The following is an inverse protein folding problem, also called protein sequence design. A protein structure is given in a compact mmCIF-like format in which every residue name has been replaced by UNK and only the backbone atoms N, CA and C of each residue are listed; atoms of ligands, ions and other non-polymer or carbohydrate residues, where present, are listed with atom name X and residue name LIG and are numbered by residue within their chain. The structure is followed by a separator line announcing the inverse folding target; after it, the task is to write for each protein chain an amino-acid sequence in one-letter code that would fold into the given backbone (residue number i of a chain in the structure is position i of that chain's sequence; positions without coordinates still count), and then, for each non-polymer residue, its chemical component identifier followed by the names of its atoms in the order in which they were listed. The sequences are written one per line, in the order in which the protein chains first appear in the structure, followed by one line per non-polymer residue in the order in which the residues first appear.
data_IF_190916998193
#
_entry.id   IF_190916998193
#
_cell.length_a   1.000
_cell.length_b   1.000
_cell.length_c   1.000
_cell.angle_alpha   90.00
_cell.angle_beta   90.00
_cell.angle_gamma   90.00
#
_symmetry.space_group_name_H-M   'P 1'
#
loop_
_entity.id
_entity.type
_entity.pdbx_description
1 polymer ?
#
# COMPACT_ATOMS: atom_id res chain seq x y z
N UNK A 1 -8.02 -20.71 -1.42
CA UNK A 1 -7.77 -22.58 -1.37
C UNK A 1 -6.86 -22.84 -1.56
N UNK A 2 -5.94 -23.34 -1.16
CA UNK A 2 -4.56 -24.19 -1.30
C UNK A 2 -4.44 -24.38 -2.60
N UNK A 3 -3.22 -23.95 -3.44
CA UNK A 3 -2.42 -23.96 -4.22
C UNK A 3 -2.13 -25.56 -4.74
N UNK A 4 -0.98 -26.18 -3.31
CA UNK A 4 0.06 -26.97 -3.44
C UNK A 4 -0.66 -28.04 -2.11
N UNK A 5 -0.45 -29.70 -2.33
CA UNK A 5 -0.66 -30.04 -1.52
C UNK A 5 -0.10 -30.24 -0.26
N UNK A 6 -0.66 -30.49 0.64
CA UNK A 6 0.50 -30.44 1.86
C UNK A 6 0.25 -31.90 2.57
N UNK A 7 1.20 -32.29 2.75
CA UNK A 7 1.61 -33.78 3.39
C UNK A 7 2.21 -33.68 4.98
N UNK A 8 1.55 -34.09 5.92
CA UNK A 8 2.59 -34.21 6.91
C UNK A 8 2.42 -35.34 7.51
N UNK A 9 3.95 -36.48 7.37
CA UNK A 9 4.42 -37.57 7.67
C UNK A 9 5.24 -37.48 8.50
N UNK A 10 6.51 -36.62 8.94
CA UNK A 10 7.27 -37.08 9.83
C UNK A 10 7.44 -35.59 10.44
N UNK A 11 8.49 -35.32 11.79
CA UNK A 11 8.46 -34.63 12.65
C UNK A 11 9.96 -33.99 11.94
N UNK A 12 10.45 -32.83 11.83
CA UNK A 12 11.98 -32.56 11.36
C UNK A 12 12.85 -33.36 12.28
N UNK A 13 13.40 -33.93 12.38
CA UNK A 13 14.75 -34.46 12.92
C UNK A 13 15.35 -33.00 13.15
N UNK A 14 15.82 -32.92 14.50
CA UNK A 14 16.71 -31.41 14.88
C UNK A 14 15.98 -30.25 14.90
N UNK A 15 14.71 -30.23 14.71
CA UNK A 15 13.91 -28.94 14.78
C UNK A 15 13.55 -28.44 15.97
N UNK A 16 13.82 -26.89 16.04
CA UNK A 16 13.07 -26.12 16.92
C UNK A 16 11.78 -26.33 18.22
N UNK A 17 10.85 -26.69 16.29
CA UNK A 17 9.79 -27.32 16.92
C UNK A 17 9.14 -28.89 17.26
N UNK A 18 8.55 -29.30 18.04
CA UNK A 18 7.79 -30.23 18.32
C UNK A 18 6.05 -31.09 17.00
N UNK A 19 6.29 -29.54 16.42
CA UNK A 19 4.69 -29.95 15.18
C UNK A 19 5.70 -29.91 14.09
N UNK A 20 4.42 -30.97 13.38
CA UNK A 20 4.00 -31.32 11.59
C UNK A 20 4.84 -30.13 11.02
N UNK A 21 5.91 -30.34 9.87
CA UNK A 21 6.06 -29.38 8.96
C UNK A 21 5.55 -30.63 7.73
N UNK A 22 4.95 -29.14 6.58
CA UNK A 22 4.48 -30.30 5.28
C UNK A 22 5.93 -30.99 4.86
N UNK A 23 5.98 -31.77 3.72
CA UNK A 23 6.78 -32.32 3.12
C UNK A 23 6.98 -31.55 1.83
N UNK A 24 8.77 -31.24 1.21
CA UNK A 24 9.76 -30.60 0.70
C UNK A 24 9.14 -29.34 1.19
N UNK A 25 9.60 -28.84 3.09
CA UNK A 25 9.98 -27.20 3.18
C UNK A 25 11.16 -27.70 4.14
N UNK A 26 11.92 -26.85 4.01
CA UNK A 26 13.26 -26.96 4.77
C UNK A 26 12.33 -25.65 5.93
N UNK A 27 13.26 -26.32 7.13
CA UNK A 27 13.14 -25.29 8.36
C UNK A 27 14.30 -25.09 8.97
N UNK A 28 14.33 -24.01 9.00
CA UNK A 28 15.31 -23.24 10.28
C UNK A 28 14.98 -22.41 11.19
N UNK A 29 15.46 -23.12 12.17
CA UNK A 29 15.32 -22.27 13.76
C UNK A 29 16.55 -21.17 13.83
N UNK A 30 15.58 -19.90 13.95
CA UNK A 30 16.50 -19.09 14.39
C UNK A 30 16.73 -18.95 15.60
N UNK A 31 18.34 -17.83 15.90
CA UNK A 31 18.27 -17.62 17.87
C UNK A 31 17.79 -16.45 18.34
N UNK A 32 16.71 -15.95 17.45
CA UNK A 32 16.28 -14.48 17.99
C UNK A 32 15.49 -14.48 18.94
N UNK A 33 16.19 -13.54 20.20
CA UNK A 33 15.49 -14.02 21.53
C UNK A 33 15.46 -12.43 21.83
N UNK A 34 16.50 -11.30 20.95
CA UNK A 34 16.57 -9.83 21.47
C UNK A 34 15.42 -9.20 20.66
N UNK A 35 14.73 -8.17 21.22
CA UNK A 35 13.98 -7.28 21.33
C UNK A 35 14.30 -5.93 21.18
N UNK A 36 14.71 -5.69 19.86
CA UNK A 36 14.59 -4.66 18.96
C UNK A 36 13.75 -4.05 18.73
N UNK A 37 13.25 -2.07 19.08
CA UNK A 37 12.44 -1.54 19.05
C UNK A 37 12.90 -0.31 17.89
N UNK A 38 12.16 -0.58 16.55
CA UNK A 38 12.33 0.72 15.82
C UNK A 38 11.19 1.10 15.73
N UNK A 39 11.64 2.87 15.00
CA UNK A 39 10.59 3.33 14.72
C UNK A 39 10.36 3.95 13.64
N UNK A 40 9.74 3.91 12.76
CA UNK A 40 9.31 4.55 10.88
C UNK A 40 8.38 5.68 11.00
N UNK A 41 9.15 6.45 10.62
CA UNK A 41 7.93 7.63 10.33
C UNK A 41 7.53 7.71 9.10
N UNK A 42 6.06 7.85 9.27
CA UNK A 42 5.56 7.59 8.10
C UNK A 42 4.52 8.96 7.85
N UNK A 43 4.75 9.94 6.73
CA UNK A 43 3.97 11.01 6.55
C UNK A 43 3.60 10.82 5.05
N UNK A 44 3.91 10.20 3.84
CA UNK A 44 3.53 9.60 2.99
C UNK A 44 3.29 8.57 2.77
N UNK A 45 2.58 8.27 1.33
CA UNK A 45 2.20 6.65 0.98
C UNK A 45 3.81 6.34 0.63
N UNK A 46 4.55 6.48 0.28
CA UNK A 46 5.28 6.39 -0.40
C UNK A 46 6.47 5.24 1.19
N UNK A 47 6.26 6.43 1.66
CA UNK A 47 6.83 5.72 3.13
C UNK A 47 5.90 4.70 3.43
N UNK A 48 4.80 4.49 3.46
CA UNK A 48 3.88 3.49 4.16
C UNK A 48 3.80 2.33 3.33
N UNK A 49 4.31 2.58 2.10
CA UNK A 49 4.70 1.39 0.92
C UNK A 49 5.73 1.11 1.59
N UNK A 50 6.88 1.19 1.75
CA UNK A 50 8.45 1.01 2.09
C UNK A 50 8.24 0.31 3.49
N UNK A 51 7.86 0.86 4.08
CA UNK A 51 7.39 -0.22 5.65
C UNK A 51 6.96 -1.02 5.68
N UNK A 52 5.26 -0.96 4.74
CA UNK A 52 4.62 -2.15 4.56
C UNK A 52 5.89 -3.40 3.98
N UNK A 53 6.40 -3.11 2.51
CA UNK A 53 7.43 -3.86 2.01
C UNK A 53 8.32 -4.64 2.51
N UNK A 54 8.84 -3.51 4.17
CA UNK A 54 9.52 -4.93 4.60
C UNK A 54 9.38 -5.90 5.17
N UNK A 55 7.87 -6.49 5.18
CA UNK A 55 7.42 -7.63 5.48
C UNK A 55 6.99 -8.75 4.82
N UNK A 56 7.47 -8.64 3.28
CA UNK A 56 7.44 -9.26 1.95
C UNK A 56 8.30 -9.72 1.23
N UNK A 57 9.24 -10.70 1.36
CA UNK A 57 10.16 -10.92 0.53
C UNK A 57 9.43 -11.53 -0.56
N UNK A 58 9.92 -10.52 -1.95
CA UNK A 58 9.42 -11.23 -3.36
C UNK A 58 10.83 -11.71 -3.78
N UNK A 59 10.34 -13.01 -4.62
CA UNK A 59 11.67 -13.37 -5.48
C UNK A 59 11.63 -12.97 -7.00
N UNK A 60 10.43 -12.57 -7.05
CA UNK A 60 10.29 -11.99 -8.51
C UNK A 60 10.59 -10.63 -9.37
N UNK A 61 11.37 -10.72 -10.41
CA UNK A 61 11.63 -9.35 -10.83
C UNK A 61 10.03 -8.80 -11.66
N UNK A 62 9.46 -7.53 -11.14
CA UNK A 62 8.45 -6.62 -11.61
C UNK A 62 7.58 -6.55 -11.33
N UNK A 63 6.67 -5.72 -10.95
CA UNK A 63 5.04 -5.70 -10.50
C UNK A 63 4.85 -5.57 -9.75
N UNK A 64 4.93 -6.49 -8.73
CA UNK A 64 4.19 -6.87 -7.62
C UNK A 64 3.57 -5.96 -6.46
N UNK A 65 4.52 -5.09 -6.37
CA UNK A 65 4.63 -3.44 -5.21
C UNK A 65 3.71 -2.67 -6.12
N UNK A 66 3.11 -2.45 -6.81
CA UNK A 66 1.92 -1.95 -7.53
C UNK A 66 0.62 -2.01 -6.73
N UNK A 67 0.62 -3.25 -6.55
CA UNK A 67 -1.21 -3.93 -5.73
C UNK A 67 -0.82 -4.70 -4.50
N UNK A 68 0.52 -4.91 -4.06
CA UNK A 68 0.53 -4.91 -2.73
C UNK A 68 -0.22 -4.29 -2.11
N UNK A 69 -0.82 -4.93 -0.81
CA UNK A 69 -1.78 -4.34 0.39
C UNK A 69 -2.91 -2.87 -0.32
N UNK A 70 -3.38 -3.34 -1.50
CA UNK A 70 -3.94 -2.21 -2.11
C UNK A 70 -5.37 -1.72 -1.06
N UNK A 71 -5.39 -0.27 -1.76
CA UNK A 71 -6.16 0.25 -0.53
C UNK A 71 -7.41 -0.03 -0.20
N UNK A 72 -8.25 -0.89 -1.35
CA UNK A 72 -9.89 -1.17 -1.60
C UNK A 72 -9.31 -2.47 -0.58
N UNK A 73 -8.60 -3.26 -0.74
CA UNK A 73 -8.16 -4.63 -0.08
C UNK A 73 -7.71 -4.71 1.22
N UNK A 74 -7.04 -4.09 1.94
CA UNK A 74 -6.32 -3.52 3.09
C UNK A 74 -6.82 -2.88 3.90
N UNK A 75 -7.45 -3.15 5.33
CA UNK A 75 -8.27 -2.35 5.83
C UNK A 75 -7.15 -1.67 6.99
N UNK A 76 -5.53 -1.91 6.91
CA UNK A 76 -4.75 -1.70 7.79
C UNK A 76 -4.53 -0.38 6.52
N UNK A 77 -3.63 -0.83 5.89
CA UNK A 77 -3.56 0.35 4.80
C UNK A 77 -4.64 1.18 4.23
N UNK A 78 -5.64 1.27 4.31
CA UNK A 78 -6.89 2.49 4.28
C UNK A 78 -6.60 2.98 5.28
N UNK A 79 -6.71 2.65 6.85
CA UNK A 79 -6.91 3.56 7.95
C UNK A 79 -5.80 3.89 8.06
N UNK A 80 -4.49 3.56 8.05
CA UNK A 80 -3.73 4.50 7.73
C UNK A 80 -3.07 5.59 6.69
N UNK A 81 -3.89 5.00 5.66
CA UNK A 81 -3.61 6.06 4.19
C UNK A 81 -4.88 7.38 4.56
N UNK A 82 -6.09 7.05 5.37
CA UNK A 82 -7.11 7.89 5.72
C UNK A 82 -6.44 9.17 6.67
N UNK A 83 -5.59 8.67 7.44
CA UNK A 83 -5.15 9.48 8.19
C UNK A 83 -3.66 10.18 7.69
N UNK A 84 -3.31 10.01 7.06
CA UNK A 84 -1.99 10.23 6.09
C UNK A 84 -2.35 11.51 5.28
N UNK A 85 -3.40 10.92 4.34
CA UNK A 85 -4.07 11.97 3.13
C UNK A 85 -5.09 13.00 3.80
N UNK A 86 -6.49 12.14 4.19
CA UNK A 86 -7.53 12.99 4.78
C UNK A 86 -7.36 14.16 6.19
N UNK A 87 -6.30 14.01 7.15
CA UNK A 87 -6.24 14.12 8.49
C UNK A 87 -5.11 14.96 8.81
N UNK A 88 -3.93 15.11 7.38
CA UNK A 88 -2.84 15.57 7.78
C UNK A 88 -2.05 14.92 8.69
N UNK A 89 -1.90 13.73 9.43
CA UNK A 89 -1.37 13.34 10.53
C UNK A 89 0.18 12.40 9.88
N UNK A 90 1.01 12.48 10.61
CA UNK A 90 1.98 11.90 10.82
C UNK A 90 1.75 10.77 11.77
N UNK A 91 2.12 9.10 11.36
CA UNK A 91 2.12 8.38 12.03
C UNK A 91 3.76 7.76 12.22
N UNK A 92 3.98 7.58 13.91
CA UNK A 92 5.19 7.30 14.19
C UNK A 92 4.88 5.45 14.37
N UNK A 93 5.39 4.49 13.39
CA UNK A 93 5.12 3.28 13.43
C UNK A 93 6.29 2.67 14.43
N UNK A 94 6.07 2.60 16.00
CA UNK A 94 7.41 1.63 16.24
C UNK A 94 6.93 0.13 16.14
N UNK A 95 8.00 -0.10 15.87
CA UNK A 95 7.72 -2.50 15.60
C UNK A 95 8.82 -2.90 16.90
N UNK A 96 8.46 -3.98 17.20
CA UNK A 96 9.64 -5.20 17.49
C UNK A 96 9.50 -6.25 17.16
N UNK A 97 10.30 -6.93 16.29
CA UNK A 97 10.01 -8.82 15.81
C UNK A 97 10.99 -9.46 16.78
N UNK A 98 10.20 -10.42 17.08
CA UNK A 98 10.75 -11.85 17.29
C UNK A 98 10.64 -12.49 16.28
N UNK A 99 11.92 -13.11 15.65
CA UNK A 99 11.96 -14.94 14.69
C UNK A 99 12.37 -15.85 15.34
N UNK A 100 11.45 -16.68 14.99
CA UNK A 100 11.66 -18.06 15.56
C UNK A 100 12.04 -18.92 14.63
N UNK A 101 10.91 -18.98 13.57
CA UNK A 101 11.24 -20.33 12.69
C UNK A 101 11.24 -19.48 11.10
N UNK A 102 11.98 -19.99 10.61
CA UNK A 102 11.85 -20.15 9.13
C UNK A 102 11.81 -20.94 8.37
N UNK A 103 10.31 -21.27 7.31
CA UNK A 103 10.13 -22.09 6.46
C UNK A 103 10.29 -21.82 5.12
N UNK A 104 10.76 -22.93 4.32
CA UNK A 104 10.87 -22.46 2.37
C UNK A 104 10.17 -23.82 2.18
N UNK A 105 9.63 -23.50 1.50
CA UNK A 105 9.01 -24.68 0.50
C UNK A 105 9.89 -24.72 -0.57
N UNK A 106 10.18 -26.12 -1.22
CA UNK A 106 11.23 -26.44 -2.30
C UNK A 106 10.29 -27.25 -3.23
N UNK A 107 9.68 -25.94 -3.76
CA UNK A 107 8.23 -25.62 -4.49
C UNK A 107 8.69 -26.47 -6.16
N UNK A 108 9.62 -27.09 -6.36
CA UNK A 108 9.90 -27.77 -7.42
C UNK A 108 9.36 -29.66 -7.23
N UNK A 109 9.42 -29.85 -6.34
CA UNK A 109 8.70 -31.22 -5.64
C UNK A 109 7.30 -31.31 -4.91
N UNK A 110 7.29 -29.81 -4.43
CA UNK A 110 5.52 -30.48 -4.09
C UNK A 110 4.63 -30.32 -5.21
N UNK A 111 4.03 -30.98 -4.80
CA UNK A 111 2.79 -31.62 -6.14
C UNK A 111 1.10 -30.26 -5.77
N UNK A 112 0.62 -29.78 -6.75
CA UNK A 112 -0.10 -29.38 -6.97
C UNK A 112 -1.27 -29.58 -6.78
N UNK A 113 -2.25 -29.05 -5.84
CA UNK A 113 -4.10 -29.85 -5.64
C UNK A 113 -4.68 -30.19 -6.96
N UNK A 114 -5.29 -31.21 -6.82
CA UNK A 114 -6.29 -31.71 -7.81
C UNK A 114 -7.24 -30.54 -8.90
N UNK A 115 -7.55 -29.61 -7.02
CA UNK A 115 -8.38 -28.23 -7.92
C UNK A 115 -7.83 -27.57 -8.27
N UNK A 116 -6.92 -27.00 -8.26
CA UNK A 116 -6.05 -25.94 -8.66
C UNK A 116 -5.40 -26.61 -10.39
N UNK A 117 -5.07 -27.85 -10.31
CA UNK A 117 -4.90 -28.69 -11.79
C UNK A 117 -5.80 -28.56 -12.62
N UNK A 118 -6.89 -28.76 -12.28
CA UNK A 118 -8.26 -28.95 -12.96
C UNK A 118 -8.75 -27.76 -13.44
N UNK A 119 -8.35 -26.52 -12.72
CA UNK A 119 -8.76 -25.29 -13.14
C UNK A 119 -7.71 -24.58 -14.31
N UNK A 120 -6.74 -25.22 -14.24
CA UNK A 120 -5.74 -24.49 -15.01
C UNK A 120 -5.85 -25.03 -16.14
N UNK A 121 -6.27 -26.70 -16.41
CA UNK A 121 -6.28 -27.55 -17.84
C UNK A 121 -7.84 -27.01 -18.14
N UNK A 122 -9.02 -26.59 -17.93
CA UNK A 122 -9.60 -25.68 -18.25
C UNK A 122 -9.90 -24.64 -18.72
N UNK A 123 -8.66 -23.73 -18.19
CA UNK A 123 -8.68 -22.71 -18.76
C UNK A 123 -8.82 -22.47 -19.99
N UNK A 124 -9.36 -22.05 -20.82
CA UNK A 124 -9.90 -21.34 -22.41
C UNK A 124 -8.73 -21.07 -23.13
N UNK A 125 -8.29 -21.44 -24.65
CA UNK A 125 -6.78 -21.15 -24.67
C UNK A 125 -7.09 -20.39 -25.77
N UNK A 126 -5.71 -19.47 -25.91
CA UNK A 126 -5.14 -19.07 -27.23
C UNK A 126 -5.24 -17.30 -27.78
N UNK A 127 -6.68 -17.06 -27.43
CA UNK A 127 -7.03 -16.04 -28.12
C UNK A 127 -7.41 -15.46 -26.23
N UNK A 128 -6.46 -13.99 -26.13
CA UNK A 128 -7.24 -12.98 -24.93
C UNK A 128 -8.53 -12.27 -25.27
N UNK A 129 -9.31 -12.53 -24.83
CA UNK A 129 -11.01 -12.27 -25.22
C UNK A 129 -11.33 -11.67 -23.61
N UNK A 130 -12.48 -11.31 -23.55
CA UNK A 130 -13.59 -10.97 -22.08
C UNK A 130 -13.46 -12.32 -22.00
N UNK A 131 -13.90 -13.78 -22.56
CA UNK A 131 -14.24 -14.83 -21.44
C UNK A 131 -12.93 -15.09 -21.11
N UNK A 132 -11.78 -15.16 -21.38
CA UNK A 132 -10.62 -15.80 -20.90
C UNK A 132 -10.71 -14.97 -19.78
N UNK A 133 -10.49 -13.69 -19.52
CA UNK A 133 -10.56 -12.70 -18.50
C UNK A 133 -11.07 -12.90 -17.13
N UNK A 134 -12.44 -13.46 -17.64
CA UNK A 134 -13.84 -13.44 -16.65
C UNK A 134 -13.27 -14.82 -16.00
N UNK A 135 -12.66 -15.86 -16.64
CA UNK A 135 -12.68 -16.79 -16.17
C UNK A 135 -11.13 -16.81 -15.29
N UNK A 136 -10.06 -16.31 -15.51
CA UNK A 136 -8.70 -15.74 -15.10
C UNK A 136 -9.47 -15.13 -13.42
N UNK A 137 -10.02 -14.47 -13.56
CA UNK A 137 -10.57 -13.32 -12.45
C UNK A 137 -11.43 -14.22 -11.61
N UNK A 138 -12.71 -14.87 -12.20
CA UNK A 138 -13.62 -15.52 -11.35
C UNK A 138 -12.90 -16.96 -10.37
N UNK A 139 -12.33 -17.79 -10.92
CA UNK A 139 -11.76 -19.12 -10.78
C UNK A 139 -10.18 -18.97 -10.76
N UNK A 140 -9.40 -18.19 -11.15
CA UNK A 140 -8.60 -17.90 -10.71
C UNK A 140 -8.04 -17.04 -9.78
N UNK A 141 -7.93 -16.13 -10.01
CA UNK A 141 -7.68 -14.48 -9.04
C UNK A 141 -8.49 -14.70 -7.83
N UNK A 142 -9.97 -14.35 -7.77
CA UNK A 142 -10.37 -14.52 -7.07
C UNK A 142 -10.55 -15.75 -6.16
N UNK A 143 -10.48 -17.05 -6.48
CA UNK A 143 -10.63 -18.34 -5.54
C UNK A 143 -9.03 -18.83 -5.04
N UNK A 144 -7.79 -18.57 -5.54
CA UNK A 144 -6.57 -19.12 -5.59
C UNK A 144 -5.60 -17.55 -4.85
N UNK A 145 -6.31 -16.44 -5.68
CA UNK A 145 -4.79 -15.50 -5.82
C UNK A 145 -4.45 -15.37 -7.19
N UNK A 146 -3.63 -14.69 -7.40
CA UNK A 146 -2.31 -14.24 -8.31
C UNK A 146 -0.69 -14.57 -7.73
N UNK A 147 -0.83 -15.15 -6.88
CA UNK A 147 0.39 -15.27 -5.28
C UNK A 147 0.33 -16.26 -5.15
N UNK A 148 1.66 -17.16 -4.65
CA UNK A 148 1.46 -17.91 -3.58
C UNK A 148 2.35 -18.26 -2.39
N UNK A 149 2.38 -18.67 -1.59
CA UNK A 149 4.01 -17.90 -0.29
C UNK A 149 4.76 -19.16 -0.43
N UNK A 150 6.41 -18.90 -0.92
CA UNK A 150 7.08 -19.79 -1.09
C UNK A 150 7.91 -19.88 0.12
N UNK A 151 8.11 -18.90 1.34
CA UNK A 151 8.33 -18.92 2.43
C UNK A 151 7.57 -17.97 3.59
N UNK A 152 7.66 -18.26 4.61
CA UNK A 152 7.39 -17.64 5.74
C UNK A 152 8.50 -17.69 7.02
N UNK A 153 8.41 -16.41 7.30
CA UNK A 153 9.01 -16.37 8.60
C UNK A 153 8.06 -15.99 10.14
N UNK A 154 8.39 -16.83 10.72
CA UNK A 154 7.23 -17.14 12.08
C UNK A 154 8.05 -16.62 13.29
N UNK A 155 7.47 -15.84 13.91
CA UNK A 155 7.95 -15.24 15.50
C UNK A 155 6.44 -14.45 15.80
N UNK A 156 7.02 -13.37 16.50
CA UNK A 156 5.74 -12.64 17.19
C UNK A 156 6.26 -11.09 16.98
N UNK A 157 5.14 -10.20 17.01
CA UNK A 157 5.20 -8.81 16.46
C UNK A 157 4.70 -7.67 17.82
N UNK A 158 5.01 -6.69 18.20
CA UNK A 158 5.06 -6.19 19.25
C UNK A 158 4.94 -4.58 18.63
N UNK A 159 3.93 -4.00 18.08
CA UNK A 159 3.91 -2.76 16.74
C UNK A 159 2.62 -1.56 18.27
N UNK A 160 3.12 -0.36 18.22
CA UNK A 160 2.42 0.73 18.28
C UNK A 160 2.74 1.55 16.96
N UNK A 161 1.34 2.16 17.02
CA UNK A 161 0.95 3.25 15.77
C UNK A 161 0.53 4.83 16.70
N UNK A 162 1.44 5.46 16.90
CA UNK A 162 1.24 7.24 17.05
C UNK A 162 1.15 7.62 16.13
N UNK A 163 0.15 8.74 16.20
CA UNK A 163 -0.84 9.63 14.98
C UNK A 163 -0.81 11.00 15.69
N UNK A 164 -0.02 12.06 14.89
CA UNK A 164 -0.02 13.71 15.65
C UNK A 164 0.15 14.03 14.51
N UNK A 165 -0.66 15.41 14.79
CA UNK A 165 -0.60 16.16 13.21
C UNK A 165 0.96 16.94 12.92
N UNK A 166 0.60 17.30 11.09
CA UNK A 166 2.29 17.38 11.32
C UNK A 166 2.70 18.62 11.72
N UNK A 167 1.91 19.79 11.76
CA UNK A 167 2.06 21.02 12.32
C UNK A 167 2.52 20.92 13.85
N UNK A 168 2.02 19.59 14.84
CA UNK A 168 2.63 19.58 16.42
C UNK A 168 3.73 18.95 16.15
N UNK A 169 4.11 18.16 15.68
CA UNK A 169 5.44 17.79 15.03
C UNK A 169 6.62 18.46 14.77
N UNK A 170 6.22 19.40 13.71
CA UNK A 170 6.98 20.53 13.19
C UNK A 170 7.11 21.17 14.27
N UNK A 171 6.46 21.90 15.51
CA UNK A 171 6.32 22.56 16.69
C UNK A 171 7.51 21.56 17.61
N UNK A 172 7.16 20.51 17.93
CA UNK A 172 8.04 19.81 19.19
C UNK A 172 9.33 19.84 18.46
N UNK A 173 9.40 19.42 17.73
CA UNK A 173 11.14 19.63 16.59
C UNK A 173 11.72 20.67 17.10
N UNK A 174 10.94 21.95 17.08
CA UNK A 174 11.76 23.25 17.38
C UNK A 174 11.88 23.39 18.93
N UNK A 175 11.34 22.47 19.68
CA UNK A 175 11.63 22.19 21.24
C UNK A 175 12.57 21.81 21.59
N UNK A 176 13.08 20.44 20.67
CA UNK A 176 14.10 19.99 20.72
C UNK A 176 13.85 18.53 21.10
N UNK A 177 12.81 18.52 21.03
CA UNK A 177 12.15 16.87 20.47
C UNK A 177 13.04 15.78 19.58
N UNK A 178 12.91 14.68 20.22
CA UNK A 178 13.08 13.55 19.34
C UNK A 178 11.77 12.91 19.05
N UNK A 179 11.50 12.90 17.76
CA UNK A 179 9.72 12.11 17.27
C UNK A 179 10.14 10.64 17.63
N UNK A 180 10.89 9.86 17.14
CA UNK A 180 11.63 8.35 17.44
C UNK A 180 11.89 8.04 18.61
N UNK A 181 12.33 8.62 19.56
CA UNK A 181 12.84 8.54 20.49
C UNK A 181 11.61 8.36 21.59
N UNK A 182 10.72 9.39 21.57
CA UNK A 182 9.70 9.51 22.35
C UNK A 182 8.52 8.72 21.73
N UNK A 183 8.22 8.00 20.56
CA UNK A 183 7.73 6.98 20.05
C UNK A 183 8.47 5.55 20.64
N UNK A 184 9.77 5.25 20.60
CA UNK A 184 10.25 4.26 21.56
C UNK A 184 10.10 4.12 23.41
N UNK A 185 10.23 5.49 23.92
CA UNK A 185 9.45 5.87 25.10
C UNK A 185 8.34 4.93 24.88
N UNK A 186 6.92 5.58 24.21
CA UNK A 186 6.18 5.14 24.79
C UNK A 186 5.26 3.70 23.89
N UNK A 187 6.11 2.88 23.08
CA UNK A 187 6.38 1.57 23.28
C UNK A 187 6.22 0.96 24.49
N UNK A 188 7.73 1.22 24.75
CA UNK A 188 7.88 0.49 25.77
C UNK A 188 7.29 0.76 26.88
N UNK A 189 6.91 2.26 27.21
CA UNK A 189 5.78 2.37 28.53
C UNK A 189 4.23 1.91 28.53
N UNK A 190 3.41 1.53 26.91
CA UNK A 190 2.31 1.26 26.60
C UNK A 190 2.44 -0.85 26.86
N UNK A 191 3.59 -1.48 26.85
CA UNK A 191 4.06 -2.76 27.03
C UNK A 191 4.39 -2.94 28.11
N UNK A 192 4.59 -2.24 29.56
CA UNK A 192 4.65 -2.64 30.72
C UNK A 192 6.25 -3.12 30.56
N UNK A 193 7.31 -2.46 29.60
CA UNK A 193 8.80 -2.19 29.52
C UNK A 193 9.25 -1.39 29.65
N UNK A 194 9.33 -0.31 30.36
CA UNK A 194 9.52 0.96 30.53
C UNK A 194 10.52 0.64 31.33
N UNK A 195 11.41 0.00 32.03
CA UNK A 195 12.69 -0.57 33.05
C UNK A 195 13.65 -0.62 30.92
N UNK A 196 13.69 -1.20 29.98
CA UNK A 196 14.11 -0.85 28.70
C UNK A 196 14.73 0.15 28.29
N UNK A 197 14.07 1.35 28.88
CA UNK A 197 13.90 2.16 28.07
C UNK A 197 15.10 3.32 28.89
N UNK A 198 15.60 4.38 28.77
CA UNK A 198 16.12 5.62 29.62
C UNK A 198 15.06 6.96 28.98
N UNK A 199 14.27 7.50 29.32
CA UNK A 199 13.72 8.90 28.96
C UNK A 199 13.31 9.85 29.94
N UNK A 200 13.30 10.88 29.51
CA UNK A 200 12.69 12.39 29.97
C UNK A 200 11.37 11.83 30.39
N UNK A 201 10.33 12.05 31.61
CA UNK A 201 9.00 11.38 31.77
C UNK A 201 8.87 13.07 31.30
N UNK A 202 9.24 14.31 32.24
CA UNK A 202 8.35 15.61 32.04
C UNK A 202 8.58 15.68 30.12
N UNK A 203 9.38 15.48 29.91
CA UNK A 203 9.66 15.68 28.21
C UNK A 203 8.52 14.80 27.58
N UNK A 204 8.39 13.29 27.91
CA UNK A 204 7.29 12.62 26.77
C UNK A 204 6.12 12.76 27.42
N UNK A 205 5.84 13.33 28.99
CA UNK A 205 4.01 13.81 29.51
C UNK A 205 3.61 15.29 28.54
N UNK A 206 4.42 15.69 27.66
CA UNK A 206 4.18 17.04 27.14
C UNK A 206 4.45 16.86 25.74
N UNK A 207 5.27 15.46 25.17
CA UNK A 207 4.71 14.67 24.03
C UNK A 207 3.49 14.23 23.87
N UNK A 208 3.41 13.42 24.49
CA UNK A 208 1.77 12.71 24.89
C UNK A 208 0.86 13.75 24.54
N UNK A 209 0.79 14.82 24.99
CA UNK A 209 -0.19 15.83 24.63
C UNK A 209 -0.55 16.26 23.63
N UNK A 210 0.51 16.05 22.63
CA UNK A 210 0.06 16.42 21.20
C UNK A 210 -0.47 14.96 20.60
N UNK A 211 -0.50 14.09 20.95
CA UNK A 211 -1.16 12.70 20.24
C UNK A 211 -2.91 12.80 20.32
N UNK A 212 -2.68 12.68 19.25
CA UNK A 212 -4.07 12.26 18.82
C UNK A 212 -4.68 11.30 18.98
N UNK A 213 -3.95 9.93 19.00
CA UNK A 213 -4.17 8.58 18.71
C UNK A 213 -3.18 7.64 18.88
N UNK A 214 -3.05 6.74 20.10
CA UNK A 214 -2.34 5.72 19.97
C UNK A 214 -2.84 4.51 20.12
N UNK A 215 -1.99 3.54 19.50
CA UNK A 215 -2.57 2.03 19.75
C UNK A 215 -1.49 1.16 19.84
N UNK A 216 -1.27 0.41 20.63
CA UNK A 216 -0.38 -1.02 20.78
C UNK A 216 -0.85 -2.15 20.84
N UNK A 217 -0.11 -3.01 20.37
CA UNK A 217 -0.39 -4.49 20.14
C UNK A 217 0.63 -5.32 20.22
N UNK A 218 0.47 -6.08 20.54
CA UNK A 218 0.90 -7.77 20.35
C UNK A 218 0.17 -8.86 19.44
N UNK A 219 1.25 -9.47 18.52
CA UNK A 219 0.87 -10.52 17.38
C UNK A 219 1.56 -11.51 17.94
N UNK A 220 0.99 -12.81 17.84
CA UNK A 220 1.70 -14.21 18.56
C UNK A 220 2.26 -14.35 19.68
N UNK A 221 2.59 -15.39 20.37
CA UNK A 221 2.69 -15.63 21.98
C UNK A 221 1.38 -15.25 22.56
N UNK A 222 1.61 -15.39 24.04
CA UNK A 222 -0.09 -15.39 24.59
C UNK A 222 -0.22 -13.67 24.98
N UNK A 223 -0.97 -13.09 24.04
CA UNK A 223 -1.35 -11.98 24.47
C UNK A 223 -2.21 -11.18 25.80
N UNK A 224 -2.24 -12.38 26.70
CA UNK A 224 -3.09 -11.73 28.04
C UNK A 224 -1.53 -11.69 28.96
N UNK A 225 -0.82 -11.92 28.64
CA UNK A 225 0.84 -11.68 29.62
C UNK A 225 0.57 -10.07 29.48
N UNK A 226 1.28 -9.21 30.74
CA UNK A 226 0.95 -7.82 30.71
C UNK A 226 2.32 -7.22 30.20
N UNK A 227 3.61 -8.17 30.36
CA UNK A 227 5.27 -7.36 30.32
C UNK A 227 5.42 -8.01 28.66
N UNK A 228 6.07 -7.11 28.00
CA UNK A 228 6.57 -7.39 26.65
C UNK A 228 7.63 -8.45 26.60
N UNK A 229 8.85 -8.45 27.84
CA UNK A 229 9.93 -9.67 28.37
C UNK A 229 8.74 -10.85 28.54
N UNK A 230 7.85 -11.00 29.35
CA UNK A 230 7.24 -11.79 29.55
C UNK A 230 6.37 -13.00 28.09
N UNK A 231 5.97 -11.71 27.73
CA UNK A 231 5.39 -11.93 26.16
C UNK A 231 5.85 -12.22 25.71
N UNK A 232 7.48 -11.77 25.33
CA UNK A 232 8.63 -12.25 24.06
C UNK A 232 9.23 -14.14 24.72
N UNK A 233 8.64 -14.86 25.27
CA UNK A 233 8.87 -16.13 25.95
C UNK A 233 7.72 -16.74 25.63
N UNK A 234 7.06 -16.54 25.08
CA UNK A 234 5.48 -17.02 24.93
C UNK A 234 5.31 -17.57 23.28
N UNK A 235 6.33 -16.30 22.37
CA UNK A 235 6.31 -16.65 21.03
C UNK A 235 6.68 -17.59 20.59
N UNK A 236 7.53 -18.13 21.04
CA UNK A 236 8.00 -19.76 20.40
C UNK A 236 6.97 -21.07 20.24
N UNK A 237 5.95 -20.56 21.61
CA UNK A 237 4.76 -21.82 21.97
C UNK A 237 3.64 -21.79 20.80
N UNK A 238 3.46 -19.97 19.93
CA UNK A 238 2.15 -19.74 19.41
C UNK A 238 2.94 -18.47 18.59
N UNK A 239 3.97 -18.81 17.87
CA UNK A 239 3.92 -17.67 16.47
C UNK A 239 3.12 -17.79 15.38
N UNK A 240 2.90 -16.27 14.93
CA UNK A 240 2.81 -15.72 13.60
C UNK A 240 3.25 -15.61 12.87
N UNK A 241 2.80 -15.31 11.30
CA UNK A 241 3.55 -14.61 9.98
C UNK A 241 4.07 -13.58 10.59
N UNK A 242 5.58 -13.50 10.84
CA UNK A 242 6.33 -12.04 10.62
C UNK A 242 6.57 -11.39 9.59
N UNK A 243 7.15 -12.20 8.39
CA UNK A 243 7.02 -11.88 7.45
C UNK A 243 6.96 -13.40 6.35
N UNK A 244 6.85 -13.15 4.66
CA UNK A 244 6.33 -14.38 4.34
C UNK A 244 6.97 -13.76 2.63
N UNK A 245 7.10 -14.12 2.11
CA UNK A 245 7.56 -14.95 0.64
C UNK A 245 6.93 -15.21 -0.54
N UNK A 246 6.49 -14.51 -1.68
CA UNK A 246 5.88 -14.98 -2.53
C UNK A 246 6.00 -15.14 -3.85
N UNK A 247 5.71 -15.92 -4.80
CA UNK A 247 6.11 -16.21 -6.57
C UNK A 247 4.29 -16.05 -6.77
N UNK A 248 4.37 -15.92 -8.06
CA UNK A 248 3.47 -15.88 -8.92
C UNK A 248 2.56 -17.17 -9.33
N UNK A 249 1.49 -17.16 -9.78
CA UNK A 249 0.96 -18.30 -9.78
C UNK A 249 1.20 -18.76 -11.17
N UNK A 250 1.49 -17.58 -12.15
CA UNK A 250 1.80 -17.93 -13.39
C UNK A 250 3.17 -18.71 -14.31
N UNK A 251 3.81 -18.69 -12.69
CA UNK A 251 5.72 -19.87 -12.89
C UNK A 251 5.08 -20.62 -12.44
N UNK A 252 3.77 -21.33 -12.00
CA UNK A 252 2.98 -23.05 -11.93
C UNK A 252 2.91 -23.53 -12.89
N UNK A 253 3.30 -22.71 -13.94
CA UNK A 253 2.55 -23.04 -15.26
C UNK A 253 3.58 -23.83 -16.68
N UNK A 254 4.10 -24.96 -16.31
CA UNK A 254 5.37 -25.32 -16.84
C UNK A 254 4.66 -26.68 -17.30
N UNK A 255 5.50 -27.02 -18.19
CA UNK A 255 5.61 -28.47 -18.79
C UNK A 255 5.59 -29.75 -17.74
N UNK A 256 6.76 -29.17 -16.48
CA UNK A 256 6.94 -30.39 -15.46
C UNK A 256 5.96 -30.68 -15.10
N UNK A 257 4.75 -29.59 -14.43
CA UNK A 257 3.73 -29.83 -14.22
C UNK A 257 2.29 -29.98 -14.03
N UNK A 258 2.54 -29.73 -16.06
CA UNK A 258 1.47 -30.02 -16.76
C UNK A 258 2.19 -30.08 -18.01
N UNK A 259 2.49 -31.99 -18.11
CA UNK A 259 2.82 -32.48 -19.37
C UNK A 259 1.99 -32.56 -20.40
N UNK A 260 1.21 -32.82 -20.31
CA UNK A 260 0.01 -33.38 -21.13
C UNK A 260 -0.63 -32.07 -21.85
N UNK A 261 -0.64 -30.89 -21.09
CA UNK A 261 -0.72 -29.62 -21.78
C UNK A 261 -0.01 -28.76 -22.60
N UNK A 262 -0.12 -29.01 -23.88
CA UNK A 262 0.81 -28.21 -24.93
C UNK A 262 0.87 -26.65 -24.65
N UNK A 263 -0.34 -26.31 -24.35
CA UNK A 263 -0.80 -24.87 -24.25
C UNK A 263 -0.47 -24.13 -23.10
N UNK A 264 0.57 -24.96 -21.83
CA UNK A 264 0.37 -24.17 -20.51
C UNK A 264 1.37 -22.89 -20.70
N UNK A 265 2.23 -23.13 -21.36
CA UNK A 265 2.85 -22.03 -21.45
C UNK A 265 1.97 -20.48 -22.20
N UNK A 266 1.24 -20.44 -22.96
CA UNK A 266 0.49 -19.73 -23.40
C UNK A 266 -0.67 -19.47 -22.19
N UNK A 267 -1.48 -20.36 -21.67
CA UNK A 267 -1.98 -20.12 -20.55
C UNK A 267 -1.34 -19.12 -19.21
N UNK A 268 -0.24 -19.68 -19.30
CA UNK A 268 1.04 -19.10 -18.88
C UNK A 268 1.00 -17.33 -18.81
N UNK A 269 1.03 -17.01 -19.85
CA UNK A 269 0.85 -15.86 -20.62
C UNK A 269 -0.14 -14.75 -20.67
N UNK A 270 -1.66 -15.78 -20.68
CA UNK A 270 -2.68 -15.01 -20.40
C UNK A 270 -2.96 -14.79 -19.49
N UNK A 271 -2.39 -15.36 -18.08
CA UNK A 271 -2.62 -15.02 -16.02
C UNK A 271 -1.62 -13.95 -16.53
N UNK A 272 -0.52 -13.78 -16.73
CA UNK A 272 0.68 -13.12 -16.71
C UNK A 272 -0.65 -11.64 -17.34
N UNK A 273 -1.15 -11.54 -18.35
CA UNK A 273 -1.68 -10.95 -19.14
C UNK A 273 -2.94 -9.97 -18.26
N UNK A 274 -3.88 -10.83 -17.91
CA UNK A 274 -4.93 -10.60 -17.11
C UNK A 274 -4.59 -9.80 -15.78
N UNK A 275 -3.17 -10.30 -15.42
CA UNK A 275 -2.58 -9.51 -13.91
C UNK A 275 -2.26 -8.87 -13.68
N UNK A 276 -1.83 -7.98 -15.36
CA UNK A 276 -1.15 -6.67 -15.94
C UNK A 276 -2.15 -5.84 -15.59
N UNK A 277 -3.11 -6.32 -16.65
CA UNK A 277 -4.63 -6.10 -16.93
C UNK A 277 -5.51 -5.65 -15.20
N UNK A 278 -5.58 -6.21 -14.71
CA UNK A 278 -5.91 -5.88 -13.36
C UNK A 278 -5.42 -5.34 -12.98
N UNK A 279 -3.81 -5.17 -12.43
CA UNK A 279 -3.20 -4.62 -11.89
C UNK A 279 -3.48 -3.09 -12.00
N UNK A 280 -3.55 -2.66 -13.55
CA UNK A 280 -3.69 -1.29 -14.40
C UNK A 280 -4.93 -0.51 -13.96
N UNK A 281 -6.17 -1.62 -14.28
CA UNK A 281 -6.88 -1.18 -14.73
C UNK A 281 -8.42 -0.58 -12.84
N UNK A 282 -7.26 -0.56 -11.82
CA UNK A 282 -7.99 -0.34 -10.29
C UNK A 282 -7.52 0.61 -9.33
N UNK A 283 -7.42 1.67 -10.18
CA UNK A 283 -6.99 2.95 -9.65
C UNK A 283 -8.22 3.76 -8.54
N UNK A 284 -7.87 3.46 -7.51
CA UNK A 284 -8.73 4.54 -6.36
C UNK A 284 -8.15 5.45 -6.12
N UNK A 285 -9.55 6.62 -6.09
CA UNK A 285 -9.15 8.16 -5.62
C UNK A 285 -10.52 8.45 -4.53
N UNK A 286 -10.38 9.36 -3.80
CA UNK A 286 -11.69 9.49 -3.06
C UNK A 286 -12.41 10.47 -3.66
N UNK A 287 -14.03 9.62 -3.83
CA UNK A 287 -14.99 10.35 -4.44
C UNK A 287 -15.21 10.36 -5.10
N UNK A 288 -14.19 9.85 -6.33
CA UNK A 288 -13.44 10.24 -8.19
C UNK A 288 -13.33 11.46 -8.52
N UNK A 289 -12.44 12.30 -6.88
CA UNK A 289 -12.16 13.74 -7.42
C UNK A 289 -13.17 14.70 -7.29
N UNK A 290 -14.73 14.27 -7.27
CA UNK A 290 -15.58 15.12 -7.27
C UNK A 290 -15.83 15.13 -8.46
N UNK A 291 -15.55 15.18 -9.40
CA UNK A 291 -15.74 15.93 -10.85
C UNK A 291 -14.88 17.13 -11.32
N UNK A 292 -14.35 17.38 -10.03
CA UNK A 292 -13.36 18.74 -9.80
C UNK A 292 -11.73 18.01 -10.08
N UNK A 293 -11.48 17.29 -9.93
CA UNK A 293 -9.98 16.97 -10.16
C UNK A 293 -9.95 15.36 -11.59
N UNK A 294 -8.49 16.01 -11.18
CA UNK A 294 -7.64 14.32 -11.72
C UNK A 294 -7.03 13.74 -11.42
N UNK A 295 -7.66 12.25 -11.21
CA UNK A 295 -6.91 11.06 -9.94
C UNK A 295 -5.71 11.01 -10.47
N UNK A 296 -4.20 11.10 -9.72
CA UNK A 296 -3.17 11.06 -10.67
C UNK A 296 -2.43 9.42 -9.74
N UNK A 297 -2.03 9.01 -10.05
CA UNK A 297 -1.50 7.37 -10.05
C UNK A 297 -0.55 7.60 -8.56
N UNK A 298 -0.73 7.34 -7.38
CA UNK A 298 0.82 7.24 -6.65
C UNK A 298 1.79 6.35 -7.31
N UNK A 299 1.33 5.69 -7.44
CA UNK A 299 2.41 4.54 -8.32
C UNK A 299 2.20 3.03 -6.82
N UNK A 300 1.40 3.11 -6.21
CA UNK A 300 0.94 2.58 -4.81
C UNK A 300 -0.02 2.38 -4.48
N UNK A 301 -0.34 0.98 -3.84
CA UNK A 301 -1.59 0.70 -3.25
C UNK A 301 -2.83 0.60 -4.44
N UNK A 302 -2.47 0.98 -5.48
CA UNK A 302 -3.68 0.87 -6.16
C UNK A 302 -4.18 2.53 -5.87
N UNK A 303 -3.87 3.18 -5.56
CA UNK A 303 -4.04 4.61 -4.73
C UNK A 303 -3.62 5.52 -5.56
N UNK A 304 -4.88 6.51 -6.09
CA UNK A 304 -3.99 7.66 -6.28
C UNK A 304 -4.56 8.88 -5.73
N UNK A 305 -3.80 10.38 -5.73
CA UNK A 305 -4.42 11.57 -5.56
C UNK A 305 -4.73 12.25 -6.39
N UNK A 306 -5.76 13.13 -5.70
CA UNK A 306 -6.83 14.00 -6.64
C UNK A 306 -5.87 15.19 -7.00
N UNK A 307 -5.45 15.75 -8.11
CA UNK A 307 -5.12 17.54 -8.39
C UNK A 307 -6.57 18.24 -8.87
N UNK A 308 -6.74 18.79 -7.77
CA UNK A 308 -7.85 19.99 -8.58
C UNK A 308 -7.47 20.80 -9.35
N UNK A 309 -8.67 21.07 -10.36
CA UNK A 309 -8.88 22.12 -11.06
C UNK A 309 -8.56 23.82 -10.01
N UNK A 310 -8.40 24.68 -10.39
CA UNK A 310 -7.49 25.77 -10.20
C UNK A 310 -8.50 26.49 -8.66
N UNK A 311 -10.29 26.12 -9.09
CA UNK A 311 -11.10 26.83 -7.91
C UNK A 311 -11.67 25.89 -7.10
N UNK A 312 -10.71 24.86 -7.15
CA UNK A 312 -11.33 23.54 -6.19
C UNK A 312 -10.16 23.24 -5.37
N UNK A 313 -10.43 22.40 -3.71
CA UNK A 313 -9.39 22.24 -3.13
C UNK A 313 -9.84 21.04 -2.10
N UNK A 314 -9.09 20.53 -1.62
CA UNK A 314 -9.23 19.22 -0.52
C UNK A 314 -9.01 18.44 -1.17
N UNK A 315 -8.78 17.14 -0.18
CA UNK A 315 -8.49 15.64 -0.49
C UNK A 315 -9.03 15.18 -1.71
N UNK A 316 -10.06 15.38 -1.80
CA UNK A 316 -10.75 14.84 -3.01
C UNK A 316 -11.57 15.97 -4.03
N UNK A 317 -10.95 17.28 -3.84
CA UNK A 317 -11.86 18.52 -4.65
C UNK A 317 -12.81 18.66 -4.55
N UNK A 318 -13.57 18.39 -3.30
CA UNK A 318 -15.19 18.95 -3.20
C UNK A 318 -15.17 20.27 -2.35
N UNK A 319 -14.29 21.01 -2.48
CA UNK A 319 -13.74 22.43 -1.35
C UNK A 319 -13.68 23.27 -2.66
N UNK A 320 -14.95 24.24 -3.30
CA UNK A 320 -14.66 25.44 -3.84
C UNK A 320 -13.69 26.66 -3.16
N UNK A 321 -12.73 27.17 -3.87
CA UNK A 321 -12.16 28.46 -3.47
C UNK A 321 -13.04 29.55 -3.73
N UNK A 322 -13.74 29.87 -2.50
CA UNK A 322 -14.19 31.47 -2.06
C UNK A 322 -13.25 32.25 -2.60
N UNK A 323 -13.03 33.02 -4.45
CA UNK A 323 -12.86 33.93 -4.84
C UNK A 323 -13.56 35.62 -4.31
N UNK A 324 -12.63 35.30 -2.23
CA UNK A 324 -12.59 36.73 -2.35
C UNK A 324 -12.26 37.50 -3.27
N UNK A 325 -13.03 38.17 -4.21
CA UNK A 325 -12.71 39.33 -4.84
C UNK A 325 -12.39 40.30 -3.56
N UNK A 326 -10.75 40.45 -3.50
CA UNK A 326 -10.53 41.71 -2.60
C UNK A 326 -10.59 43.25 -3.65
N UNK A 327 -12.25 43.78 -3.54
CA UNK A 327 -12.45 45.08 -3.99
C UNK A 327 -11.70 46.17 -3.18
N UNK A 328 -10.04 46.51 -4.02
CA UNK A 328 -8.96 47.33 -4.11
C UNK A 328 -9.97 48.19 -3.87
N UNK A 329 -10.43 49.22 -2.71
CA UNK A 329 -10.88 50.24 -2.78
C UNK A 329 -9.47 51.44 -3.05
N UNK A 330 -9.74 51.45 -4.18
CA UNK A 330 -8.86 52.58 -4.40
C UNK A 330 -9.11 54.20 -3.99
N UNK A 331 -8.81 54.34 -2.89
CA UNK A 331 -8.62 55.37 -2.31
C UNK A 331 -8.01 56.72 -3.14
N UNK A 332 -8.67 57.41 -3.72
CA UNK A 332 -7.70 58.46 -4.96
C UNK A 332 -8.05 59.38 -4.03
N UNK A 333 -6.59 59.70 -3.50
CA UNK A 333 -6.09 60.89 -3.30
C UNK A 333 -5.85 61.97 -3.88
N UNK A 334 -6.14 63.48 -3.80
CA UNK A 334 -6.12 64.36 -4.93
C UNK A 334 -4.54 64.98 -5.19
N UNK A 335 -4.04 64.80 -6.49
CA UNK A 335 -2.67 65.42 -7.13
C UNK A 335 -3.19 66.76 -7.83
N UNK A 336 -3.19 68.15 -7.80
CA UNK A 336 -2.72 69.10 -8.78
C UNK A 336 -2.48 68.90 -9.90
N UNK A 337 -3.49 69.58 -10.51
CA UNK A 337 -3.22 70.75 -11.40
C UNK A 337 -1.54 70.46 -12.18
N UNK A 338 -1.13 70.47 -13.74
CA UNK A 338 -0.15 71.59 -14.02
C UNK A 338 -0.36 70.70 -15.84
N UNK A 339 -0.62 71.76 -16.27
CA UNK A 339 0.28 71.49 -17.67
C UNK A 339 0.11 70.68 -18.64
N UNK A 340 -0.61 70.95 -20.28
CA UNK A 340 -0.52 70.38 -21.57
C UNK A 340 0.79 70.98 -21.94
N UNK A 341 1.49 69.87 -22.40
CA UNK A 341 2.36 70.38 -23.49
C UNK A 341 2.24 69.04 -24.88
N UNK A 342 1.03 69.70 -25.62
CA UNK A 342 0.97 68.63 -27.05
C UNK A 342 2.02 68.81 -27.95
N UNK A 343 1.71 67.81 -29.21
CA UNK A 343 1.94 67.69 -30.91
C UNK A 343 3.03 67.55 -30.83
N UNK A 344 4.17 66.41 -31.40
CA UNK A 344 4.35 66.42 -33.11
C UNK A 344 4.37 64.76 -33.44
N UNK A 345 3.43 63.85 -33.56
CA UNK A 345 3.40 62.67 -34.70
C UNK A 345 4.71 61.63 -35.14
N UNK A 346 4.46 60.55 -34.94
CA UNK A 346 4.44 59.43 -35.99
C UNK A 346 3.34 58.46 -35.54
N UNK A 347 2.78 58.17 -36.72
CA UNK A 347 1.83 56.61 -36.85
C UNK A 347 2.16 55.58 -37.19
N UNK A 348 2.31 54.44 -37.41
CA UNK A 348 2.24 53.46 -38.49
C UNK A 348 2.29 52.12 -38.02
N UNK A 349 1.81 50.86 -37.82
CA UNK A 349 -0.18 50.77 -38.62
C UNK A 349 -0.17 49.89 -38.18
N UNK A 350 -1.76 49.36 -38.10
CA UNK A 350 -3.11 47.99 -37.96
C UNK A 350 -2.94 47.33 -39.18
N UNK A 351 -3.47 46.32 -38.71
CA UNK A 351 -4.32 45.31 -39.48
C UNK A 351 -3.53 43.72 -39.61
N UNK A 352 -3.79 43.10 -39.07
CA UNK A 352 -4.95 41.87 -39.54
C UNK A 352 -5.20 40.77 -40.50
N UNK A 353 -5.94 39.90 -40.33
CA UNK A 353 -6.86 38.69 -40.62
C UNK A 353 -6.50 37.70 -41.68
N UNK A 354 -6.50 36.65 -40.77
CA UNK A 354 -7.88 35.12 -41.33
C UNK A 354 -7.51 34.46 -42.81
N UNK A 355 -8.01 33.32 -42.65
CA UNK A 355 -8.62 33.09 -43.26
C UNK A 355 -8.66 31.00 -43.07
N UNK A 356 -9.70 30.35 -42.36
CA UNK A 356 -10.84 29.92 -42.94
C UNK A 356 -10.91 28.62 -43.56
N UNK A 357 -11.17 27.73 -43.66
CA UNK A 357 -11.28 26.48 -44.34
C UNK A 357 -12.65 25.78 -43.72
N UNK A 358 -13.89 25.76 -43.75
CA UNK A 358 -14.36 24.49 -43.64
C UNK A 358 -14.77 23.35 -44.82
N UNK A 359 -15.21 22.20 -44.11
CA UNK A 359 -16.13 21.58 -44.87
C UNK A 359 -16.97 21.02 -43.74
N UNK A 360 -18.24 20.45 -44.28
CA UNK A 360 -19.32 20.12 -43.63
C UNK A 360 -19.73 18.74 -44.16
N UNK A 361 -20.46 17.89 -43.45
CA UNK A 361 -21.42 16.83 -43.67
C UNK A 361 -20.83 15.91 -43.64
N UNK A 362 -21.66 14.71 -42.81
CA UNK A 362 -23.03 13.96 -42.64
C UNK A 362 -23.52 13.81 -41.35
N UNK A 363 -24.89 14.19 -40.83
CA UNK A 363 -25.34 13.09 -39.61
C UNK A 363 -25.80 11.67 -40.71
N UNK A 364 -25.74 10.81 -39.94
CA UNK A 364 -27.17 9.70 -40.34
C UNK A 364 -27.17 8.95 -38.58
N UNK A 365 -28.27 8.81 -38.31
CA UNK A 365 -29.49 8.12 -36.87
C UNK A 365 -29.08 6.72 -36.93
N UNK A 366 -29.31 5.83 -35.95
CA UNK A 366 -29.85 4.98 -35.47
C UNK A 366 -29.62 4.13 -34.90
N UNK A 367 -30.46 3.68 -33.65
CA UNK A 367 -30.52 1.84 -33.19
C UNK A 367 -29.39 1.72 -32.47
N UNK A 368 -29.79 1.51 -31.33
CA UNK A 368 -29.38 0.24 -30.07
C UNK A 368 -30.20 -1.33 -30.90
N UNK A 369 -29.54 -1.86 -29.94
CA UNK A 369 -30.34 -3.40 -29.66
C UNK A 369 -29.78 -3.66 -28.07
N UNK A 370 -30.91 -4.00 -27.22
CA UNK A 370 -30.83 -4.45 -26.19
C UNK A 370 -30.74 -6.18 -27.05
N UNK A 371 -29.96 -6.82 -25.70
CA UNK A 371 -30.30 -7.82 -25.22
C UNK A 371 -30.02 -8.34 -24.29
#
# INVERSE_FOLDING_TARGET
QPIFQLNYQQIPKGSCTTRLIPEYTFLDCLPSTELQADTEIIDTVEQLKETTSKSIDVSAKGGFWKFSFSYKYSEQARYMLDHIIKRNLEVLYTSARISYVKLSMFEPFMNLTETFRYVIEQLPCCDYDETVELYIQRFIFDYFGFTYVNSLLLGGIARQNIFIEKSDISFLETQGYTRSHEAQAEFYISLNGATKIVYDKEKHNKFMRYVKKTYATTLGGDTSVQTIDEWSKTVPSNPVVTKFGISYIFDLLNKRRFPHDDQIFKKSKLIEKALNKYIDNQLYCYNNCSGNGVCQETGYFQFGECKCKDTWKGFDCSQQVSTTTTTTTTTSTPRAINSCQCVRRICSDCLQWSCSGRRRRREVIGIRPKC
#
